data_IF_024170799024
#
_entry.id   IF_024170799024
#
_cell.length_a   1.000
_cell.length_b   1.000
_cell.length_c   1.000
_cell.angle_alpha   90.00
_cell.angle_beta   90.00
_cell.angle_gamma   90.00
#
_symmetry.space_group_name_H-M   'P 1'
#
loop_
_entity.id
_entity.type
_entity.pdbx_description
1 polymer ?
#
# COMPACT_ATOMS: atom_id res chain seq x y z
N UNK A 1 5.79 -61.27 -30.25
CA UNK A 1 5.90 -59.79 -30.00
C UNK A 1 5.66 -59.07 -29.51
N UNK A 2 6.94 -58.25 -28.68
CA UNK A 2 6.36 -57.32 -27.56
C UNK A 2 6.10 -55.99 -28.16
N UNK A 3 4.66 -55.82 -27.77
CA UNK A 3 3.99 -54.59 -28.12
C UNK A 3 4.98 -53.53 -27.16
N UNK A 4 5.81 -52.56 -27.52
CA UNK A 4 6.38 -51.81 -26.75
C UNK A 4 4.83 -50.41 -26.25
N UNK A 5 4.58 -50.63 -25.30
CA UNK A 5 3.50 -49.30 -24.97
C UNK A 5 4.64 -47.57 -25.20
N UNK A 6 3.91 -47.22 -25.81
CA UNK A 6 4.08 -45.50 -26.44
C UNK A 6 4.30 -44.90 -24.91
N UNK A 7 5.67 -44.41 -25.15
CA UNK A 7 6.68 -42.75 -24.21
C UNK A 7 5.48 -42.06 -24.25
N UNK A 8 4.90 -41.86 -22.64
CA UNK A 8 3.84 -40.75 -22.26
C UNK A 8 4.73 -39.60 -22.50
N UNK A 9 5.10 -38.61 -23.28
CA UNK A 9 5.28 -37.43 -23.37
C UNK A 9 5.32 -36.62 -22.33
N UNK A 10 6.39 -36.00 -21.74
CA UNK A 10 6.36 -34.96 -20.23
C UNK A 10 5.30 -34.15 -21.14
N UNK A 11 4.36 -34.08 -19.76
CA UNK A 11 3.11 -32.51 -20.05
C UNK A 11 4.10 -31.76 -19.37
N UNK A 12 4.65 -30.75 -20.38
CA UNK A 12 5.48 -29.41 -19.63
C UNK A 12 4.62 -28.88 -19.09
N UNK A 13 4.42 -28.73 -17.61
CA UNK A 13 4.60 -27.46 -16.90
C UNK A 13 3.25 -26.42 -17.28
N UNK A 14 2.45 -25.77 -16.65
CA UNK A 14 1.30 -24.79 -17.28
C UNK A 14 2.62 -23.60 -16.64
N UNK A 15 3.01 -22.94 -17.31
CA UNK A 15 3.48 -21.64 -17.04
C UNK A 15 2.31 -20.98 -16.71
N UNK A 16 2.97 -19.55 -15.53
CA UNK A 16 2.29 -18.28 -14.93
C UNK A 16 2.84 -17.62 -14.58
N UNK A 17 3.12 -16.58 -16.14
CA UNK A 17 3.82 -15.09 -16.51
C UNK A 17 3.67 -14.53 -15.36
N UNK A 18 4.89 -13.84 -14.78
CA UNK A 18 4.61 -12.52 -13.86
C UNK A 18 4.72 -11.51 -14.91
N UNK A 19 4.66 -11.03 -16.42
CA UNK A 19 4.79 -10.45 -17.17
C UNK A 19 3.73 -10.19 -18.24
N UNK A 20 3.16 -9.58 -19.57
CA UNK A 20 3.25 -9.68 -20.72
C UNK A 20 4.42 -9.48 -21.17
N UNK A 21 5.69 -8.75 -20.99
CA UNK A 21 6.77 -8.56 -21.67
C UNK A 21 6.60 -7.42 -22.36
N UNK A 22 5.49 -6.50 -22.11
CA UNK A 22 4.71 -5.26 -23.14
C UNK A 22 5.43 -4.04 -22.30
N UNK A 23 5.85 -2.88 -22.77
CA UNK A 23 6.13 -2.00 -21.71
C UNK A 23 4.51 -1.42 -21.13
N UNK A 24 4.59 -1.23 -19.99
CA UNK A 24 3.59 -0.74 -19.22
C UNK A 24 3.57 0.89 -19.62
N UNK A 25 2.85 1.57 -19.77
CA UNK A 25 3.22 3.73 -19.80
C UNK A 25 1.68 4.05 -19.31
N UNK A 26 1.69 4.39 -18.36
CA UNK A 26 0.20 5.24 -17.01
C UNK A 26 1.38 6.33 -17.03
N UNK A 27 0.16 7.29 -16.85
CA UNK A 27 0.17 8.98 -16.41
C UNK A 27 0.82 9.13 -15.16
N UNK A 28 1.02 10.02 -15.10
CA UNK A 28 2.35 10.28 -13.25
C UNK A 28 0.67 9.68 -12.39
N UNK A 29 -0.43 10.86 -12.60
CA UNK A 29 -1.22 10.95 -11.36
C UNK A 29 -1.89 9.55 -11.54
N UNK A 30 -1.95 8.63 -11.91
CA UNK A 30 -2.31 7.09 -12.32
C UNK A 30 -0.99 6.37 -11.23
N UNK A 31 -0.13 6.04 -11.73
CA UNK A 31 1.03 5.53 -11.37
C UNK A 31 1.61 6.12 -9.74
N UNK A 32 1.45 7.38 -9.67
CA UNK A 32 1.22 7.86 -8.16
C UNK A 32 0.46 7.47 -7.50
N UNK A 33 -0.86 7.69 -7.69
CA UNK A 33 -2.08 7.09 -6.87
C UNK A 33 -1.73 5.80 -6.04
N UNK A 34 -1.31 4.48 -7.15
CA UNK A 34 -1.29 3.51 -6.63
C UNK A 34 -0.08 3.23 -6.47
N UNK A 35 1.02 4.09 -6.37
CA UNK A 35 2.06 3.67 -5.50
C UNK A 35 1.83 4.78 -4.26
N UNK A 36 1.45 5.80 -3.58
CA UNK A 36 0.56 6.30 -2.56
C UNK A 36 -0.20 5.63 -1.53
N UNK A 37 -0.98 4.62 -2.27
CA UNK A 37 -1.98 3.83 -1.58
C UNK A 37 -1.54 2.12 -1.60
N UNK A 38 -0.89 1.70 -2.15
CA UNK A 38 0.08 0.79 -1.86
C UNK A 38 1.08 0.91 -0.60
N UNK A 39 1.98 2.21 -0.47
CA UNK A 39 2.83 2.25 0.41
C UNK A 39 1.90 2.52 1.86
N UNK A 40 1.05 2.99 1.87
CA UNK A 40 0.08 3.41 3.10
C UNK A 40 -0.33 2.13 3.53
N UNK A 41 -1.28 1.29 2.71
CA UNK A 41 -1.90 -0.04 3.02
C UNK A 41 -1.05 -0.71 3.70
N UNK A 42 0.15 -0.92 3.14
CA UNK A 42 1.35 -1.65 3.94
C UNK A 42 1.91 -1.13 5.16
N UNK A 43 2.17 -0.29 5.31
CA UNK A 43 2.36 0.14 6.42
C UNK A 43 1.16 0.10 7.55
N UNK A 44 0.04 0.52 7.07
CA UNK A 44 -1.38 0.21 8.02
C UNK A 44 -1.54 -1.09 8.20
N UNK A 45 -1.24 -1.96 7.73
CA UNK A 45 -1.45 -3.41 7.90
C UNK A 45 0.40 -4.10 8.54
N UNK A 46 1.18 -3.33 8.86
CA UNK A 46 2.49 -4.03 9.75
C UNK A 46 2.05 -4.63 10.53
N UNK A 47 2.94 -5.97 10.57
CA UNK A 47 2.65 -6.87 12.39
C UNK A 47 1.35 -8.00 11.93
N UNK A 48 0.00 -7.60 11.20
CA UNK A 48 -0.62 -8.67 10.39
C UNK A 48 -0.69 -9.13 9.47
N UNK A 49 -1.49 -10.53 9.72
CA UNK A 49 -0.90 -11.69 8.72
C UNK A 49 -1.74 -11.23 7.48
N UNK A 50 -1.60 -10.47 6.44
CA UNK A 50 -2.09 -9.70 5.55
C UNK A 50 -0.61 -9.64 4.29
N UNK A 51 -1.24 -9.22 3.06
CA UNK A 51 0.19 -8.58 2.46
C UNK A 51 -1.27 -7.70 1.18
N UNK A 52 -0.28 -6.53 1.08
CA UNK A 52 -0.72 -5.26 0.05
C UNK A 52 0.06 -5.69 -1.37
N UNK A 53 -0.52 -5.80 -2.62
CA UNK A 53 -0.15 -5.68 -4.12
C UNK A 53 -0.54 -5.21 -4.62
N UNK A 54 0.46 -4.47 -5.59
CA UNK A 54 0.00 -3.71 -6.70
C UNK A 54 0.76 -4.08 -8.13
N UNK A 55 -0.65 -3.75 -8.74
CA UNK A 55 -0.22 -4.36 -10.91
C UNK A 55 0.66 -5.57 -10.89
N UNK A 56 0.00 -6.19 -10.20
CA UNK A 56 0.32 -7.87 -10.24
C UNK A 56 -0.55 -8.60 -10.81
N UNK A 57 -0.13 -10.09 -11.42
CA UNK A 57 -1.32 -11.04 -11.86
C UNK A 57 -1.74 -11.59 -10.84
N UNK A 58 -2.96 -10.92 -10.62
CA UNK A 58 -3.86 -12.63 -10.15
C UNK A 58 -4.70 -13.49 -10.98
N UNK A 59 -4.31 -14.41 -10.62
CA UNK A 59 -4.87 -15.97 -11.36
C UNK A 59 -5.41 -16.81 -10.45
N UNK A 60 -6.73 -16.55 -11.51
CA UNK A 60 -8.02 -17.17 -10.58
C UNK A 60 -8.66 -18.39 -10.44
N UNK A 61 -7.85 -18.91 -11.94
CA UNK A 61 -8.25 -20.13 -12.41
C UNK A 61 -6.94 -21.23 -12.45
N UNK A 62 -6.87 -22.25 -12.53
CA UNK A 62 -5.64 -23.44 -11.82
C UNK A 62 -6.29 -23.77 -13.55
N UNK A 63 -4.84 -24.05 -13.97
CA UNK A 63 -4.92 -24.55 -15.35
C UNK A 63 -5.07 -24.02 -16.20
N UNK A 64 -5.27 -22.74 -16.37
CA UNK A 64 -5.77 -21.58 -17.39
C UNK A 64 -4.80 -20.47 -17.03
N UNK A 65 -3.86 -20.10 -18.17
CA UNK A 65 -3.50 -18.95 -17.03
C UNK A 65 -3.85 -17.64 -17.86
N UNK A 66 -4.54 -18.12 -18.94
CA UNK A 66 -5.16 -16.84 -19.67
C UNK A 66 -5.91 -15.85 -18.43
N UNK A 67 -6.45 -16.63 -17.50
CA UNK A 67 -7.65 -16.42 -16.75
C UNK A 67 -6.91 -15.43 -15.53
N UNK A 68 -6.38 -14.72 -15.74
CA UNK A 68 -5.58 -13.53 -15.32
C UNK A 68 -6.41 -11.91 -15.43
N UNK A 69 -6.34 -11.43 -13.96
CA UNK A 69 -6.32 -9.83 -14.27
C UNK A 69 -5.19 -8.96 -13.64
N UNK A 70 -4.95 -7.96 -13.45
CA UNK A 70 -4.18 -7.33 -12.58
C UNK A 70 -4.41 -5.88 -12.12
N UNK A 71 -4.99 -6.25 -10.55
CA UNK A 71 -5.36 -4.78 -9.91
C UNK A 71 -4.55 -3.90 -9.97
N UNK A 72 -4.45 -2.94 -9.88
CA UNK A 72 -3.96 -1.69 -9.58
C UNK A 72 -3.06 -1.64 -7.93
N UNK A 73 -4.25 -2.12 -7.02
CA UNK A 73 -3.79 -2.66 -5.63
C UNK A 73 -5.06 -3.58 -5.18
N UNK A 74 -4.49 -4.59 -4.28
CA UNK A 74 -5.10 -5.88 -3.76
C UNK A 74 -4.70 -6.11 -2.21
N UNK A 75 -5.44 -6.41 -1.25
CA UNK A 75 -5.32 -6.37 -0.08
C UNK A 75 -6.14 -7.85 0.09
N UNK A 76 -4.84 -9.03 0.70
CA UNK A 76 -5.01 -10.00 0.88
C UNK A 76 -4.91 -10.17 2.29
N UNK A 77 -6.18 -10.44 3.14
CA UNK A 77 -5.36 -11.07 4.64
C UNK A 77 -5.58 -12.78 5.20
N UNK A 78 -4.77 -13.15 5.65
CA UNK A 78 -4.25 -14.79 6.11
C UNK A 78 -3.67 -15.15 5.58
N UNK A 79 -2.55 -14.34 4.46
CA UNK A 79 -1.66 -14.87 4.41
C UNK A 79 -0.27 -14.37 4.88
N UNK A 80 1.01 -14.79 4.26
CA UNK A 80 2.08 -14.68 4.73
C UNK A 80 2.79 -13.04 4.23
N UNK A 81 3.23 -12.27 4.53
CA UNK A 81 3.63 -11.18 4.68
C UNK A 81 4.64 -10.84 3.53
N UNK A 82 4.76 -10.21 2.15
CA UNK A 82 5.64 -9.77 1.61
C UNK A 82 5.28 -10.06 -0.08
N UNK A 83 6.06 -9.40 -0.92
CA UNK A 83 5.85 -9.45 -2.37
C UNK A 83 5.71 -10.90 -2.84
N UNK A 84 4.92 -10.94 -4.11
CA UNK A 84 5.23 -12.44 -4.67
C UNK A 84 5.06 -12.09 -6.73
N UNK A 85 5.61 -12.83 -7.02
CA UNK A 85 6.15 -12.10 -8.50
C UNK A 85 4.84 -12.21 -9.43
N UNK A 86 3.75 -13.04 -9.01
CA UNK A 86 2.05 -12.86 -9.27
C UNK A 86 1.75 -13.82 -8.04
N UNK A 87 -0.03 -13.37 -8.24
CA UNK A 87 -0.76 -14.26 -7.07
C UNK A 87 -1.59 -15.10 -7.83
N UNK A 88 -1.52 -16.23 -6.85
CA UNK A 88 -2.27 -17.62 -7.47
C UNK A 88 -3.46 -18.00 -6.44
N UNK A 89 -4.59 -17.81 -6.63
CA UNK A 89 -5.81 -17.72 -5.40
C UNK A 89 -5.66 -19.35 -4.81
N UNK A 90 -5.86 -20.35 -5.72
CA UNK A 90 -5.43 -21.80 -5.56
C UNK A 90 -3.86 -22.61 -4.50
N UNK A 91 -2.97 -21.72 -5.08
CA UNK A 91 -1.63 -21.72 -4.18
C UNK A 91 -1.92 -21.53 -2.56
N UNK A 92 -2.24 -19.72 -2.49
CA UNK A 92 -2.12 -19.42 -1.59
C UNK A 92 -3.65 -19.26 -0.58
N UNK A 93 -4.40 -20.24 -1.01
CA UNK A 93 -5.97 -20.16 -0.53
C UNK A 93 -6.98 -19.15 -0.14
N UNK A 94 -6.52 -17.89 -0.28
CA UNK A 94 -7.28 -16.89 0.23
C UNK A 94 -7.60 -15.93 -1.56
N UNK A 95 -8.65 -15.22 -1.57
CA UNK A 95 -8.75 -14.40 -2.48
C UNK A 95 -8.82 -13.15 -1.62
N UNK A 96 -8.48 -11.87 -2.94
CA UNK A 96 -7.90 -10.45 -1.96
C UNK A 96 -9.22 -10.41 -1.39
N UNK A 97 -9.09 -9.44 -0.23
CA UNK A 97 -10.83 -9.13 0.59
C UNK A 97 -10.80 -7.77 -0.17
N UNK A 98 -10.22 -6.96 -0.61
CA UNK A 98 -10.35 -5.76 -1.07
C UNK A 98 -9.38 -4.98 -2.44
N UNK A 99 -10.05 -5.00 -3.17
CA UNK A 99 -9.58 -4.36 -4.75
C UNK A 99 -10.28 -3.04 -4.86
N UNK A 100 -8.66 -2.27 -5.22
CA UNK A 100 -9.12 -1.15 -5.95
C UNK A 100 -8.09 -1.19 -7.20
N UNK A 101 -9.37 0.02 -8.42
CA UNK A 101 -9.01 -0.09 -9.19
C UNK A 101 -8.54 1.44 -9.65
N UNK A 102 -7.56 2.10 -10.28
CA UNK A 102 -7.25 3.49 -10.89
C UNK A 102 -7.62 3.70 -11.65
N UNK A 103 -8.80 4.15 -12.05
CA UNK A 103 -9.72 4.46 -13.26
C UNK A 103 -8.83 5.67 -14.24
N UNK A 104 -8.82 4.67 -15.05
CA UNK A 104 -8.30 5.79 -16.72
C UNK A 104 -9.26 6.07 -18.09
N UNK A 105 -8.61 6.78 -18.83
CA UNK A 105 -9.28 7.01 -20.14
C UNK A 105 -9.56 5.16 -20.49
N UNK A 106 -8.72 4.59 -20.38
CA UNK A 106 -8.32 3.04 -21.15
C UNK A 106 -8.96 1.93 -19.95
N UNK A 107 -9.05 2.47 -19.21
CA UNK A 107 -9.53 1.21 -17.93
C UNK A 107 -11.06 1.47 -17.76
N UNK A 108 -11.37 3.00 -17.63
CA UNK A 108 -13.17 2.82 -17.15
C UNK A 108 -14.11 1.98 -17.39
N UNK A 109 -14.37 1.41 -18.86
CA UNK A 109 -15.27 0.82 -19.13
C UNK A 109 -14.76 -1.12 -18.55
N UNK A 110 -13.54 -0.85 -18.60
CA UNK A 110 -13.62 -2.49 -18.34
C UNK A 110 -13.66 -2.78 -16.35
N UNK A 111 -12.91 -1.31 -15.84
CA UNK A 111 -13.25 -1.45 -14.35
C UNK A 111 -14.62 -1.29 -13.62
N UNK A 112 -15.99 -0.49 -14.31
CA UNK A 112 -16.81 -0.14 -14.35
C UNK A 112 -17.72 -1.73 -14.46
N UNK A 113 -17.37 -2.02 -15.34
CA UNK A 113 -18.15 -3.26 -16.13
C UNK A 113 -17.38 -5.06 -14.98
N UNK A 114 -16.99 -5.27 -16.35
CA UNK A 114 -16.00 -6.46 -17.03
C UNK A 114 -15.45 -7.12 -15.32
N UNK A 115 -14.55 -5.89 -14.95
CA UNK A 115 -13.43 -6.33 -13.59
C UNK A 115 -14.70 -6.36 -12.47
N UNK A 116 -15.46 -5.58 -12.45
CA UNK A 116 -16.78 -5.52 -10.91
C UNK A 116 -17.25 -6.46 -11.19
N UNK A 117 -18.08 -7.08 -12.69
CA UNK A 117 -18.60 -8.46 -12.21
C UNK A 117 -17.56 -9.53 -11.86
N UNK A 118 -16.48 -9.53 -12.29
CA UNK A 118 -15.27 -10.97 -12.08
C UNK A 118 -15.11 -10.81 -10.37
N UNK A 119 -14.59 -9.70 -9.88
CA UNK A 119 -14.29 -9.34 -8.48
C UNK A 119 -15.58 -9.87 -7.36
N UNK A 120 -16.83 -9.49 -8.34
CA UNK A 120 -17.96 -10.15 -7.15
C UNK A 120 -17.65 -11.37 -7.62
N UNK A 121 -17.69 -12.24 -8.46
CA UNK A 121 -17.66 -13.74 -8.55
C UNK A 121 -16.74 -14.36 -7.93
N UNK A 122 -15.43 -13.85 -7.79
CA UNK A 122 -14.27 -14.29 -6.90
C UNK A 122 -14.49 -14.14 -5.49
N UNK A 123 -15.34 -13.20 -4.75
CA UNK A 123 -15.55 -13.24 -3.30
C UNK A 123 -14.68 -11.87 -2.72
N UNK A 124 -14.55 -10.95 -3.78
CA UNK A 124 -13.96 -10.10 -3.54
C UNK A 124 -14.87 -9.24 -2.67
N UNK A 125 -14.71 -8.66 -1.13
CA UNK A 125 -15.41 -8.30 -0.49
C UNK A 125 -15.95 -6.75 -0.38
N UNK A 126 -14.80 -6.23 -0.83
CA UNK A 126 -14.79 -4.80 -1.39
C UNK A 126 -14.14 -4.10 -2.31
N UNK A 127 -14.83 -3.25 -3.40
CA UNK A 127 -14.54 -3.31 -4.38
C UNK A 127 -14.49 -1.56 -4.71
N UNK A 128 -13.35 -1.01 -4.58
CA UNK A 128 -13.01 0.48 -5.08
C UNK A 128 -12.46 1.02 -6.29
N UNK A 129 -13.26 2.12 -6.87
CA UNK A 129 -12.29 2.58 -7.74
C UNK A 129 -12.16 4.43 -7.60
N UNK A 130 -11.19 4.82 -8.10
CA UNK A 130 -10.62 5.75 -7.84
C UNK A 130 -10.41 6.53 -9.54
N UNK A 131 -11.06 7.63 -9.83
CA UNK A 131 -10.41 8.69 -10.61
C UNK A 131 -9.56 10.01 -10.20
N UNK A 132 -8.60 9.86 -10.07
CA UNK A 132 -7.56 11.12 -9.74
C UNK A 132 -7.85 12.38 -10.77
N UNK A 133 -8.23 12.26 -11.69
CA UNK A 133 -8.52 13.21 -12.67
C UNK A 133 -9.76 13.57 -12.38
N UNK A 134 -10.49 12.99 -11.82
CA UNK A 134 -12.24 13.41 -11.76
C UNK A 134 -13.26 13.16 -13.30
N UNK A 135 -12.15 12.98 -14.12
CA UNK A 135 -12.76 12.75 -15.66
C UNK A 135 -13.75 11.72 -16.11
N UNK A 136 -13.49 10.63 -15.15
CA UNK A 136 -13.97 9.51 -16.19
C UNK A 136 -14.95 8.15 -15.24
N UNK A 137 -15.55 8.84 -13.90
CA UNK A 137 -16.35 8.42 -13.00
C UNK A 137 -17.22 9.37 -12.68
N UNK A 138 -18.02 9.18 -12.38
CA UNK A 138 -20.11 10.11 -12.10
C UNK A 138 -19.33 10.22 -10.55
N UNK A 139 -18.55 10.07 -9.59
CA UNK A 139 -18.02 10.24 -8.39
C UNK A 139 -16.56 10.06 -8.31
N UNK A 140 -15.33 10.88 -7.92
CA UNK A 140 -14.09 10.46 -7.82
C UNK A 140 -13.74 9.20 -7.46
N UNK A 141 -14.26 8.95 -6.15
CA UNK A 141 -14.29 7.58 -5.20
C UNK A 141 -15.13 6.75 -5.34
N UNK A 142 -15.54 6.04 -5.78
CA UNK A 142 -16.77 5.05 -5.62
C UNK A 142 -16.47 3.72 -4.91
N UNK A 143 -17.08 2.94 -3.79
CA UNK A 143 -16.80 2.04 -3.41
C UNK A 143 -17.93 0.92 -3.63
N UNK A 144 -17.72 -0.03 -3.57
CA UNK A 144 -19.00 -1.36 -3.65
C UNK A 144 -18.55 -2.60 -2.59
N UNK A 145 -19.60 -2.77 -1.54
CA UNK A 145 -19.59 -4.05 -1.17
C UNK A 145 -19.69 -5.19 -1.34
N UNK A 146 -19.50 -6.44 -1.58
CA UNK A 146 -20.08 -7.48 -1.87
C UNK A 146 -21.58 -8.10 -0.86
N UNK A 147 -22.59 -8.40 -1.13
CA UNK A 147 -23.47 -8.86 -0.34
C UNK A 147 -24.53 -9.71 -1.37
N UNK A 148 -24.54 -11.09 -0.65
CA UNK A 148 -24.64 -12.40 -1.59
C UNK A 148 -23.37 -12.39 -2.65
N UNK A 149 -24.05 -12.39 -4.34
CA UNK A 149 -23.84 -12.25 -5.00
C UNK A 149 -23.28 -10.88 -6.15
N UNK A 150 -23.60 -9.76 -5.52
CA UNK A 150 -23.84 -8.66 -5.62
C UNK A 150 -22.87 -7.96 -5.32
N UNK A 151 -22.47 -6.64 -6.18
CA UNK A 151 -22.26 -5.52 -5.40
C UNK A 151 -23.44 -3.90 -5.17
N UNK A 152 -22.99 -3.78 -4.15
CA UNK A 152 -24.25 -2.82 -3.43
C UNK A 152 -23.12 -1.31 -3.16
N UNK A 153 -23.50 0.05 -3.48
CA UNK A 153 -22.68 1.00 -3.29
C UNK A 153 -22.53 0.98 -2.02
N UNK A 154 -21.31 1.47 -1.32
CA UNK A 154 -20.96 2.37 -0.11
C UNK A 154 -21.13 3.50 -0.46
N UNK A 155 -22.04 4.32 0.52
CA UNK A 155 -22.51 5.48 0.40
C UNK A 155 -21.57 6.32 1.37
N UNK A 156 -20.99 5.97 2.55
CA UNK A 156 -20.31 6.77 3.21
C UNK A 156 -18.66 6.90 3.30
N UNK A 157 -18.61 6.10 1.79
CA UNK A 157 -17.12 5.79 1.70
C UNK A 157 -15.77 5.10 3.21
N UNK A 158 -16.71 4.01 3.80
CA UNK A 158 -16.11 3.56 4.89
C UNK A 158 -15.99 1.99 4.49
N UNK A 159 -14.71 1.76 4.58
CA UNK A 159 -14.15 0.55 4.07
C UNK A 159 -14.42 -0.60 5.58
N UNK A 160 -15.42 -1.36 5.92
CA UNK A 160 -15.95 -2.09 6.87
C UNK A 160 -14.37 -3.22 6.93
N UNK A 161 -13.83 -3.76 5.70
CA UNK A 161 -13.13 -4.57 5.99
C UNK A 161 -11.65 -4.81 5.88
N UNK A 162 -11.25 -3.06 6.41
CA UNK A 162 -9.71 -2.48 5.96
C UNK A 162 -10.28 -1.74 7.72
N UNK A 163 -11.30 -1.36 8.07
CA UNK A 163 -11.77 -0.62 9.02
C UNK A 163 -10.91 1.45 9.19
N UNK A 164 -11.33 0.99 7.93
CA UNK A 164 -10.63 2.77 7.57
C UNK A 164 -12.10 3.21 6.58
N UNK A 165 -11.74 4.69 7.07
CA UNK A 165 -12.65 5.86 5.96
C UNK A 165 -12.19 6.28 4.94
N UNK A 166 -12.28 6.43 3.60
CA UNK A 166 -11.90 6.83 2.30
C UNK A 166 -12.20 8.40 2.24
N UNK A 167 -11.39 8.86 2.09
CA UNK A 167 -11.79 10.10 1.62
C UNK A 167 -10.44 11.28 0.36
N UNK A 168 -11.08 11.92 -0.23
CA UNK A 168 -10.07 12.39 -1.21
C UNK A 168 -9.80 13.62 -0.93
N UNK A 169 -8.28 13.72 -0.72
CA UNK A 169 -7.36 14.84 -0.68
C UNK A 169 -5.97 15.25 -1.93
N UNK A 170 -6.77 16.25 -2.26
CA UNK A 170 -5.59 16.73 -3.14
C UNK A 170 -5.15 15.67 -4.14
N UNK A 171 -6.51 14.90 -4.97
CA UNK A 171 -6.22 14.33 -6.13
C UNK A 171 -5.51 12.54 -5.48
N UNK A 172 -5.33 12.30 -3.97
CA UNK A 172 -4.68 11.37 -3.25
C UNK A 172 -6.06 10.71 -2.76
N UNK A 173 -5.92 9.49 -2.18
CA UNK A 173 -6.76 8.85 -1.49
C UNK A 173 -6.39 8.96 0.05
N UNK A 174 -6.77 9.61 1.14
CA UNK A 174 -7.23 9.63 2.33
C UNK A 174 -7.33 8.34 3.19
N UNK A 175 -6.84 8.04 4.04
CA UNK A 175 -7.46 7.13 4.68
C UNK A 175 -7.36 7.55 6.22
N UNK A 176 -8.53 7.62 6.92
CA UNK A 176 -8.46 7.49 8.51
C UNK A 176 -8.80 6.48 9.24
N UNK A 177 -8.71 6.20 10.03
CA UNK A 177 -9.01 4.79 11.29
C UNK A 177 -10.27 5.19 11.32
N UNK A 178 -11.74 4.14 11.47
CA UNK A 178 -12.93 4.30 11.90
C UNK A 178 -12.64 4.16 13.34
N UNK A 179 -11.92 3.36 14.09
CA UNK A 179 -11.88 3.00 15.27
C UNK A 179 -11.65 4.79 16.56
N UNK A 180 -10.53 5.78 15.50
CA UNK A 180 -10.14 6.81 16.60
C UNK A 180 -10.40 8.36 15.63
N UNK A 181 -10.09 7.69 14.32
CA UNK A 181 -9.96 9.27 13.17
C UNK A 181 -8.72 9.52 12.66
N UNK A 182 -8.04 9.47 13.09
CA UNK A 182 -6.59 9.35 13.18
C UNK A 182 -6.51 8.95 11.26
N UNK A 183 -5.76 10.02 10.64
CA UNK A 183 -5.62 10.00 9.47
C UNK A 183 -3.96 9.13 9.52
N UNK A 184 -3.59 8.09 8.49
CA UNK A 184 -2.75 7.32 8.35
C UNK A 184 -1.97 8.44 7.48
N UNK A 185 -0.63 8.74 7.46
CA UNK A 185 0.17 10.07 7.13
C UNK A 185 0.31 9.40 5.42
N UNK A 186 0.57 10.44 4.74
CA UNK A 186 0.55 9.95 3.37
C UNK A 186 2.50 9.99 3.38
N UNK A 187 3.13 8.95 2.66
CA UNK A 187 4.43 8.73 2.60
C UNK A 187 5.57 9.81 2.47
N UNK A 188 4.87 11.21 2.05
CA UNK A 188 5.46 12.41 1.96
C UNK A 188 5.08 13.46 3.26
N UNK A 189 4.50 13.03 3.68
CA UNK A 189 4.10 13.73 5.21
C UNK A 189 4.65 12.76 6.53
N UNK A 190 5.57 11.76 6.13
CA UNK A 190 6.13 10.39 7.15
C UNK A 190 7.52 11.47 6.88
N UNK A 191 7.86 11.31 5.71
CA UNK A 191 8.87 11.67 5.34
C UNK A 191 9.66 13.22 5.81
N UNK A 192 8.82 14.04 6.03
CA UNK A 192 8.99 15.10 6.67
C UNK A 192 8.76 15.41 7.96
N UNK A 193 8.05 14.92 9.03
CA UNK A 193 8.32 14.40 10.09
C UNK A 193 9.32 13.69 10.64
N UNK A 194 10.30 12.82 10.08
CA UNK A 194 11.08 12.18 9.70
C UNK A 194 12.50 13.06 9.89
N UNK A 195 12.04 14.10 9.16
CA UNK A 195 13.32 14.94 9.24
C UNK A 195 13.50 16.05 9.90
N UNK A 196 12.05 16.47 10.28
CA UNK A 196 11.70 17.56 11.99
C UNK A 196 12.39 17.02 12.82
N UNK A 197 12.21 15.68 13.11
CA UNK A 197 12.87 14.78 14.24
C UNK A 197 13.98 14.96 14.05
N UNK A 198 14.50 14.48 13.35
CA UNK A 198 16.45 14.64 13.12
C UNK A 198 16.81 15.62 13.39
N UNK A 199 16.36 17.02 12.57
CA UNK A 199 16.77 18.44 12.76
C UNK A 199 16.47 18.62 14.63
N UNK A 200 15.67 18.62 14.90
CA UNK A 200 15.47 18.87 16.46
C UNK A 200 16.38 18.22 16.90
N UNK A 201 16.64 16.78 16.79
CA UNK A 201 17.45 16.03 17.48
C UNK A 201 18.60 16.48 17.53
N UNK A 202 19.60 17.02 16.59
CA UNK A 202 20.79 17.56 15.79
C UNK A 202 21.23 19.06 16.90
N UNK A 203 19.80 19.96 17.26
CA UNK A 203 19.87 21.01 17.05
C UNK A 203 20.02 20.92 19.10
N UNK A 204 19.14 19.80 19.22
CA UNK A 204 19.13 19.42 21.03
C UNK A 204 20.55 19.17 21.24
N UNK A 205 21.28 17.99 20.60
CA UNK A 205 22.59 18.09 20.94
C UNK A 205 23.72 18.77 20.84
N UNK A 206 23.34 19.69 19.40
CA UNK A 206 24.38 21.05 19.47
C UNK A 206 24.47 22.03 20.42
N UNK A 207 23.24 22.30 21.42
CA UNK A 207 22.95 22.95 22.12
C UNK A 207 23.40 22.62 23.47
N UNK A 208 23.18 21.18 23.61
CA UNK A 208 24.21 20.35 25.09
C UNK A 208 25.54 21.04 25.15
N UNK A 209 25.93 20.59 23.53
CA UNK A 209 27.50 20.44 23.59
C UNK A 209 27.67 22.04 24.33
N UNK A 210 27.30 22.53 23.89
CA UNK A 210 27.51 24.23 24.03
C UNK A 210 27.42 24.69 25.39
N UNK A 211 26.39 24.55 26.17
CA UNK A 211 26.03 24.17 27.37
C UNK A 211 27.37 23.57 28.17
N UNK A 212 27.87 22.41 27.57
CA UNK A 212 29.17 21.76 28.38
C UNK A 212 29.98 22.68 28.21
N UNK A 213 30.58 22.96 26.89
CA UNK A 213 31.72 23.95 26.72
C UNK A 213 31.49 25.61 27.60
N UNK A 214 30.44 26.02 27.93
CA UNK A 214 30.39 27.13 28.21
C UNK A 214 30.87 26.88 29.88
N UNK A 215 29.88 26.01 30.72
CA UNK A 215 30.41 25.29 32.48
C UNK A 215 32.05 25.21 32.40
N UNK A 216 32.74 24.35 31.35
CA UNK A 216 33.77 24.28 31.54
C UNK A 216 34.71 25.33 31.25
N UNK A 217 34.17 26.64 30.57
CA UNK A 217 35.00 27.47 30.84
C UNK A 217 34.77 28.43 31.98
N UNK A 218 33.28 28.41 32.25
CA UNK A 218 33.06 29.32 33.85
C UNK A 218 33.72 28.25 34.59
N UNK A 219 33.45 27.07 35.12
CA UNK A 219 35.05 26.24 35.81
C UNK A 219 35.93 26.88 36.24
N UNK A 220 36.72 27.10 34.45
CA UNK A 220 37.86 27.35 34.62
C UNK A 220 38.37 28.97 34.94
N UNK A 221 37.61 29.88 34.52
CA UNK A 221 37.08 31.29 35.40
C UNK A 221 37.02 31.09 36.49
N UNK A 222 36.60 30.66 37.47
CA UNK A 222 36.14 30.28 38.92
C UNK A 222 37.45 30.14 39.59
N UNK A 223 38.10 29.00 39.07
CA UNK A 223 39.35 28.41 39.39
C UNK A 223 40.47 29.45 39.36
N UNK A 224 40.79 30.24 38.12
CA UNK A 224 41.51 31.26 37.94
C UNK A 224 41.95 32.16 39.18
N UNK A 225 40.14 32.69 39.40
CA UNK A 225 39.45 33.99 40.57
C UNK A 225 39.42 33.47 41.89
N UNK A 226 39.63 31.73 42.19
CA UNK A 226 40.05 31.31 43.71
C UNK A 226 41.58 31.49 43.84
N UNK A 227 42.36 30.57 42.53
CA UNK A 227 43.76 31.24 42.53
C UNK A 227 44.24 32.50 42.66
N UNK A 228 43.70 33.61 42.49
CA UNK A 228 44.03 34.87 42.78
C UNK A 228 43.93 35.53 43.44
N UNK A 229 42.05 35.18 44.09
CA UNK A 229 41.95 35.93 45.33
C UNK A 229 41.02 35.46 46.45
N UNK A 230 41.37 34.25 46.82
CA UNK A 230 41.10 33.17 47.73
C UNK A 230 39.74 33.42 47.50
N UNK A 231 38.96 31.85 48.23
CA UNK A 231 38.06 31.34 48.51
C UNK A 231 37.06 32.67 48.74
N UNK A 232 35.97 32.70 48.27
CA UNK A 232 34.77 33.71 48.60
C UNK A 232 34.23 33.14 49.98
N UNK A 233 34.12 33.91 51.12
CA UNK A 233 33.60 33.65 52.47
C UNK A 233 32.57 33.79 52.29
#
# INVERSE_FOLDING_TARGET
MVISAPAIKPVNPIEYPSSDGEPVAETYDHFYAIAILLEMLRQYLTGRQATVLGNQYLYYAQGLPRMRVAPDVMVIFEVAAGGRDNYKIWEEGQVPAVIFEITSKSTQITDIGFKRDLYAQMGVLEYWLFDPKNEWLEQQLQGYRLKGEEYEPIIAGQSLVLGLQLSIEDKKIALHRLDNGEKLPFPSELAEQVNQERQAKLDAEQAKLQAEQAKQELEVLLQRYRDRYGDLE
#
